data_IF_994524390406
#
_entry.id   IF_994524390406
#
_cell.length_a   1.000
_cell.length_b   1.000
_cell.length_c   1.000
_cell.angle_alpha   90.00
_cell.angle_beta   90.00
_cell.angle_gamma   90.00
#
_symmetry.space_group_name_H-M   'P 1'
#
loop_
_entity.id
_entity.type
_entity.pdbx_description
1 polymer ?
#
# COMPACT_ATOMS: atom_id res chain seq x y z
N UNK A 1 -0.18 10.04 -29.72
CA UNK A 1 -0.90 8.78 -28.20
C UNK A 1 -1.23 9.63 -26.94
N UNK A 2 -2.27 9.90 -27.09
CA UNK A 2 -3.39 10.38 -25.89
C UNK A 2 -2.48 9.55 -24.37
N UNK A 3 -1.84 10.17 -23.29
CA UNK A 3 -1.46 9.39 -22.08
C UNK A 3 -2.70 8.39 -21.67
N UNK A 4 -2.78 7.22 -21.63
CA UNK A 4 -3.29 5.98 -21.26
C UNK A 4 -3.65 6.30 -19.82
N UNK A 5 -4.66 6.83 -19.31
CA UNK A 5 -4.86 7.18 -17.92
C UNK A 5 -4.66 6.27 -17.23
N UNK A 6 -3.46 6.08 -15.92
CA UNK A 6 -3.58 4.82 -15.27
C UNK A 6 -4.95 4.75 -14.60
N UNK A 7 -5.41 2.99 -14.67
CA UNK A 7 -6.50 2.84 -14.26
C UNK A 7 -6.61 3.44 -12.83
N UNK A 8 -7.53 3.28 -12.23
CA UNK A 8 -7.63 3.45 -10.90
C UNK A 8 -7.25 2.08 -10.05
N UNK A 9 -6.72 2.31 -9.17
CA UNK A 9 -6.65 0.79 -7.86
C UNK A 9 -7.67 0.08 -7.37
N UNK A 10 -8.09 -0.95 -7.94
CA UNK A 10 -8.88 -1.96 -7.50
C UNK A 10 -9.15 -1.99 -6.09
N UNK A 11 -8.54 -1.66 -5.48
CA UNK A 11 -8.05 -1.65 -3.47
C UNK A 11 -7.40 -0.87 -3.44
N UNK A 12 -7.53 0.10 -2.39
CA UNK A 12 -6.76 1.02 -1.90
C UNK A 12 -6.83 0.70 0.13
N UNK A 13 -5.92 0.34 0.39
CA UNK A 13 -6.03 0.62 1.69
C UNK A 13 -5.56 1.33 2.47
N UNK A 14 -6.31 2.41 3.55
CA UNK A 14 -5.47 3.56 3.90
C UNK A 14 -5.01 2.71 5.62
N UNK A 15 -4.19 3.38 5.87
CA UNK A 15 -3.59 2.89 7.41
C UNK A 15 -3.46 4.09 8.02
N UNK A 16 -3.97 4.97 8.78
CA UNK A 16 -3.74 5.54 9.71
C UNK A 16 -2.39 5.05 10.87
N UNK A 17 -1.15 6.13 10.88
CA UNK A 17 -0.21 6.21 11.54
C UNK A 17 0.16 7.00 12.23
N UNK A 18 0.18 6.64 13.86
CA UNK A 18 0.74 8.03 14.66
C UNK A 18 1.69 7.31 15.73
N UNK A 19 2.96 7.82 15.48
CA UNK A 19 4.28 7.05 16.65
C UNK A 19 4.13 5.16 16.52
N UNK A 20 3.85 5.02 15.76
CA UNK A 20 4.07 3.12 15.01
C UNK A 20 5.28 2.99 14.45
N UNK A 21 6.74 3.38 14.37
CA UNK A 21 7.86 3.19 13.92
C UNK A 21 8.60 1.75 13.91
N UNK A 22 7.84 1.01 15.17
CA UNK A 22 8.47 -0.22 16.01
C UNK A 22 7.20 -1.15 14.82
N UNK A 23 6.11 -0.73 14.81
CA UNK A 23 5.04 -1.88 14.61
C UNK A 23 4.80 -1.85 12.80
N UNK A 24 4.93 -0.63 12.12
CA UNK A 24 4.26 -0.27 10.70
C UNK A 24 4.93 -1.01 10.05
N UNK A 25 6.50 -1.14 9.90
CA UNK A 25 7.17 -2.72 9.18
C UNK A 25 6.35 -3.35 8.45
N UNK A 26 6.51 -4.77 9.60
CA UNK A 26 5.82 -5.78 9.93
C UNK A 26 4.22 -5.94 9.56
N UNK A 27 3.57 -4.81 9.39
CA UNK A 27 2.31 -4.79 9.07
C UNK A 27 2.15 -4.44 7.57
N UNK A 28 3.07 -3.37 6.97
CA UNK A 28 3.11 -3.35 5.68
C UNK A 28 3.79 -4.76 4.74
N UNK A 29 4.71 -5.45 5.19
CA UNK A 29 5.16 -6.67 4.71
C UNK A 29 3.67 -7.48 5.11
N UNK A 30 3.13 -7.98 5.92
CA UNK A 30 1.71 -8.52 5.70
C UNK A 30 0.89 -8.27 5.17
N UNK A 31 0.58 -7.41 4.69
CA UNK A 31 -0.53 -6.46 3.90
C UNK A 31 0.05 -6.78 2.67
N UNK A 32 1.02 -6.48 2.37
CA UNK A 32 1.55 -6.48 0.76
C UNK A 32 1.96 -8.02 1.05
N UNK A 33 2.03 -9.31 1.71
CA UNK A 33 2.53 -10.22 1.43
C UNK A 33 0.87 -11.22 1.14
N UNK A 34 -0.20 -10.83 1.71
CA UNK A 34 -1.36 -11.31 1.79
C UNK A 34 -2.17 -10.91 0.56
N UNK A 35 -1.99 -9.54 -0.05
CA UNK A 35 -2.36 -8.83 -0.84
C UNK A 35 -1.87 -9.54 -1.85
N UNK A 36 -0.51 -9.89 -2.19
CA UNK A 36 0.23 -10.59 -3.40
C UNK A 36 -0.06 -11.92 -3.49
N UNK A 37 -0.06 -13.05 -2.24
CA UNK A 37 -0.80 -14.12 -2.25
C UNK A 37 -2.05 -14.76 -2.48
N UNK A 38 -2.80 -13.71 -1.77
CA UNK A 38 -4.22 -13.45 -1.89
C UNK A 38 -4.83 -13.34 -3.45
N UNK A 39 -4.07 -12.27 -4.46
CA UNK A 39 -4.87 -11.51 -6.03
C UNK A 39 -5.79 -13.11 -6.77
N UNK A 40 -5.78 -14.00 -7.05
CA UNK A 40 -6.43 -14.75 -7.26
C UNK A 40 -8.42 -14.82 -6.66
N UNK A 41 -7.99 -14.24 -5.13
CA UNK A 41 -9.29 -14.52 -4.22
C UNK A 41 -10.20 -12.93 -4.15
N UNK A 42 -9.41 -12.18 -4.97
CA UNK A 42 -10.23 -10.69 -4.67
C UNK A 42 -11.10 -9.84 -5.47
N UNK A 43 -11.09 -11.54 -7.05
CA UNK A 43 -12.51 -11.25 -7.30
C UNK A 43 -13.87 -10.97 -6.99
N UNK A 44 -15.00 -10.71 -6.87
CA UNK A 44 -16.29 -10.33 -6.35
C UNK A 44 -16.50 -11.48 -5.72
N UNK A 45 -17.61 -11.64 -4.39
CA UNK A 45 -18.23 -12.62 -4.26
C UNK A 45 -19.29 -12.72 -5.43
N UNK A 46 -18.66 -13.99 -5.76
CA UNK A 46 -19.36 -14.88 -7.28
C UNK A 46 -18.64 -15.07 -8.37
N UNK A 47 -17.55 -15.93 -8.08
CA UNK A 47 -16.72 -16.26 -9.18
C UNK A 47 -15.72 -14.93 -10.51
N UNK A 48 -15.96 -13.98 -9.94
CA UNK A 48 -15.19 -13.24 -10.75
C UNK A 48 -13.52 -13.37 -10.49
N UNK A 49 -12.97 -13.58 -11.13
CA UNK A 49 -11.44 -13.33 -11.50
C UNK A 49 -10.96 -11.72 -11.08
N UNK A 50 -10.14 -11.55 -10.39
CA UNK A 50 -9.72 -9.99 -10.18
C UNK A 50 -8.99 -10.04 -11.17
N UNK A 51 -8.94 -8.88 -12.09
CA UNK A 51 -8.45 -8.59 -13.23
C UNK A 51 -6.64 -8.83 -13.15
N UNK A 52 -6.16 -9.54 -14.01
CA UNK A 52 -4.87 -9.56 -13.82
C UNK A 52 -4.08 -8.44 -13.74
N UNK A 53 -4.31 -7.46 -14.16
CA UNK A 53 -3.93 -6.12 -14.30
C UNK A 53 -4.84 -5.50 -12.99
N UNK A 54 -5.32 -5.74 -12.18
CA UNK A 54 -5.96 -4.93 -11.01
C UNK A 54 -5.18 -4.89 -10.08
N UNK A 55 -4.37 -3.54 -9.86
CA UNK A 55 -3.51 -2.48 -9.25
C UNK A 55 -4.14 -2.67 -7.89
N UNK A 56 -3.62 -3.21 -6.66
CA UNK A 56 -3.90 -2.75 -5.41
C UNK A 56 -2.70 -1.87 -4.72
N UNK A 57 -2.99 -0.76 -3.55
CA UNK A 57 -2.20 -0.07 -3.47
C UNK A 57 -2.35 -0.14 -1.45
N UNK A 58 -1.10 0.38 -0.76
CA UNK A 58 -1.35 0.97 0.64
C UNK A 58 -1.06 2.56 0.59
N UNK A 59 -1.87 3.31 1.41
CA UNK A 59 -1.80 4.75 2.00
C UNK A 59 -1.27 4.38 3.28
N UNK A 60 -0.31 4.80 4.29
CA UNK A 60 -0.28 4.95 5.18
C UNK A 60 -0.16 6.44 5.50
N UNK A 61 -1.79 7.27 6.01
CA UNK A 61 -1.62 8.31 6.55
C UNK A 61 -0.95 8.43 8.03
N UNK A 62 0.58 9.26 7.90
CA UNK A 62 1.20 9.41 8.86
C UNK A 62 0.48 10.70 9.50
N UNK A 63 -0.18 10.60 10.81
CA UNK A 63 -0.61 11.65 11.72
C UNK A 63 0.02 12.65 12.44
N UNK A 64 1.04 12.65 11.95
CA UNK A 64 2.33 13.97 12.34
C UNK A 64 3.12 13.28 13.22
N UNK A 65 3.83 11.90 13.03
CA UNK A 65 4.15 11.21 14.05
C UNK A 65 5.95 11.87 14.76
N UNK A 66 6.13 11.28 15.69
CA UNK A 66 7.33 11.93 16.00
C UNK A 66 8.48 10.93 16.27
N UNK A 67 8.67 9.79 15.79
CA UNK A 67 9.51 8.53 15.92
C UNK A 67 10.25 7.77 15.22
N UNK A 68 9.84 8.53 13.62
CA UNK A 68 10.53 8.26 12.44
C UNK A 68 9.65 7.24 11.58
N UNK A 69 7.92 6.68 12.41
CA UNK A 69 7.28 6.08 11.57
C UNK A 69 7.28 6.59 9.85
N UNK A 70 6.87 7.76 9.57
CA UNK A 70 7.31 8.17 8.47
C UNK A 70 8.18 7.79 7.22
N UNK A 71 9.03 7.80 8.39
CA UNK A 71 10.62 6.84 7.84
C UNK A 71 10.53 5.75 7.20
N UNK A 72 10.42 5.03 8.15
CA UNK A 72 10.16 3.59 8.07
C UNK A 72 9.09 2.95 7.07
N UNK A 73 8.24 4.00 6.57
CA UNK A 73 6.94 3.56 5.65
C UNK A 73 7.74 3.96 4.28
N UNK A 74 8.61 5.10 4.28
CA UNK A 74 9.73 5.24 2.79
C UNK A 74 10.69 4.15 2.80
N UNK A 75 11.15 3.76 3.71
CA UNK A 75 12.28 2.81 3.14
C UNK A 75 11.42 1.24 3.04
N UNK A 76 10.33 1.01 3.39
CA UNK A 76 9.72 -0.13 3.17
C UNK A 76 8.95 -0.07 1.55
N UNK A 77 8.81 1.24 1.43
CA UNK A 77 8.20 1.57 0.33
C UNK A 77 9.04 1.38 -1.39
N UNK A 78 10.47 2.19 -0.89
CA UNK A 78 11.34 1.80 -1.58
C UNK A 78 12.06 0.18 -1.56
N UNK A 79 12.48 -0.20 -0.82
CA UNK A 79 12.82 -1.83 -0.83
C UNK A 79 11.72 -2.66 -1.64
N UNK A 80 11.59 -2.27 -2.61
CA UNK A 80 10.07 -3.04 -3.57
C UNK A 80 11.78 -3.15 -4.99
N UNK A 81 12.25 -4.63 -4.14
CA UNK A 81 13.37 -4.84 -5.74
C UNK A 81 13.06 -5.27 -7.39
N UNK A 82 11.56 -5.37 -7.18
CA UNK A 82 11.31 -6.40 -8.55
C UNK A 82 10.08 -5.64 -8.88
N UNK A 83 10.20 -5.26 -10.12
CA UNK A 83 8.78 -4.89 -11.14
C UNK A 83 7.71 -5.74 -11.38
N UNK A 84 8.16 -6.92 -11.01
CA UNK A 84 6.85 -7.80 -11.43
C UNK A 84 5.27 -7.53 -11.08
N UNK A 85 4.69 -7.28 -11.73
CA UNK A 85 3.52 -6.39 -11.46
C UNK A 85 2.19 -6.52 -10.65
N UNK A 86 2.37 -7.40 -9.84
CA UNK A 86 1.66 -7.62 -8.40
C UNK A 86 2.48 -7.18 -6.96
N UNK A 87 3.38 -6.37 -7.53
CA UNK A 87 3.75 -5.60 -6.24
C UNK A 87 2.92 -4.47 -5.92
N UNK A 88 2.35 -4.64 -4.88
CA UNK A 88 1.37 -3.69 -3.93
C UNK A 88 2.04 -2.35 -3.93
N UNK A 89 1.49 -1.90 -4.17
CA UNK A 89 2.62 0.09 -4.10
C UNK A 89 2.12 0.34 -2.66
N UNK A 90 2.62 1.27 -2.10
CA UNK A 90 2.84 1.71 -0.73
C UNK A 90 3.38 3.20 -0.96
N UNK A 91 2.60 3.89 -0.42
CA UNK A 91 3.04 5.50 0.12
C UNK A 91 2.55 5.79 1.53
N UNK A 92 3.08 6.84 1.53
CA UNK A 92 3.09 7.55 2.67
C UNK A 92 2.26 8.85 2.53
N UNK A 93 2.03 9.46 2.87
CA UNK A 93 0.99 10.70 3.30
C UNK A 93 0.62 11.23 4.35
N UNK A 94 2.71 12.63 4.85
CA UNK A 94 2.44 13.07 5.96
C UNK A 94 1.21 14.53 6.03
N UNK A 95 0.13 14.26 7.24
CA UNK A 95 -0.15 15.70 7.96
C UNK A 95 0.74 16.40 8.80
N UNK A 96 0.66 17.67 8.73
CA UNK A 96 1.21 18.36 9.86
C UNK A 96 0.44 17.98 11.19
N UNK A 97 1.39 17.88 12.31
CA UNK A 97 1.00 17.79 13.67
C UNK A 97 -0.32 18.75 14.21
N UNK A 98 -1.13 18.22 14.60
CA UNK A 98 -2.07 18.65 15.57
C UNK A 98 -1.27 19.75 16.49
N UNK A 99 -1.64 21.09 16.43
CA UNK A 99 -1.02 21.65 17.84
C UNK A 99 -2.37 21.53 18.60
#
# INVERSE_FOLDING_TARGET
VSPEAIPPPFLTVIIPAYDESDRIRPTLEGYRSYISSSSSRWGGGGGGECPSEARCEIVVVDDGSTDGTADVVRDVASSASSPSAAAVAIRCVSLPRNA
#
